data_IF_436268986825
#
_entry.id   IF_436268986825
#
_cell.length_a   1.000
_cell.length_b   1.000
_cell.length_c   1.000
_cell.angle_alpha   90.00
_cell.angle_beta   90.00
_cell.angle_gamma   90.00
#
_symmetry.space_group_name_H-M   'P 1'
#
loop_
_entity.id
_entity.type
_entity.pdbx_description
1 polymer ?
#
# COMPACT_ATOMS: atom_id res chain seq x y z
N UNK A 1 -31.55 -5.74 -0.92
CA UNK A 1 -30.10 -5.13 -0.53
C UNK A 1 -29.34 -6.06 0.13
N UNK A 2 -27.70 -6.32 0.01
CA UNK A 2 -26.97 -7.39 1.03
C UNK A 2 -27.37 -7.22 1.65
N UNK A 3 -27.42 -8.29 2.99
CA UNK A 3 -27.28 -8.62 4.35
C UNK A 3 -25.58 -8.91 4.67
N UNK A 4 -25.11 -7.87 4.99
CA UNK A 4 -23.41 -8.09 5.00
C UNK A 4 -23.01 -8.30 6.68
N UNK A 5 -22.68 -8.94 6.89
CA UNK A 5 -22.31 -9.46 8.61
C UNK A 5 -20.76 -9.60 8.48
N UNK A 6 -20.33 -8.36 9.01
CA UNK A 6 -18.79 -8.02 8.59
C UNK A 6 -18.02 -8.36 9.91
N UNK A 7 -17.05 -8.71 10.17
CA UNK A 7 -16.30 -8.49 11.32
C UNK A 7 -14.82 -8.09 11.12
N UNK A 8 -14.68 -6.87 11.34
CA UNK A 8 -13.54 -6.14 11.01
C UNK A 8 -12.92 -5.56 12.20
N UNK A 9 -13.08 -5.72 13.57
CA UNK A 9 -12.40 -5.73 14.25
C UNK A 9 -10.64 -6.15 14.48
N UNK A 10 -10.30 -6.51 13.78
CA UNK A 10 -9.16 -7.24 13.59
C UNK A 10 -7.86 -5.96 13.12
N UNK A 11 -6.82 -5.92 13.70
CA UNK A 11 -5.87 -4.99 13.51
C UNK A 11 -4.30 -5.88 12.77
N UNK A 12 -4.46 -6.81 12.95
CA UNK A 12 -3.00 -8.06 12.27
C UNK A 12 -3.86 -9.06 12.08
N UNK A 13 -3.32 -10.00 11.14
CA UNK A 13 -3.71 -11.55 10.85
C UNK A 13 -3.53 -12.58 12.71
N UNK A 14 -2.54 -12.01 12.99
CA UNK A 14 -2.17 -12.73 14.86
C UNK A 14 -3.76 -12.51 15.82
N UNK A 15 -4.40 -11.40 16.15
CA UNK A 15 -5.57 -11.22 16.77
C UNK A 15 -6.83 -11.89 16.07
N UNK A 16 -6.62 -12.09 14.69
CA UNK A 16 -7.54 -12.66 14.07
C UNK A 16 -7.43 -14.69 14.10
N UNK A 17 -6.35 -14.91 14.15
CA UNK A 17 -6.13 -16.22 14.71
C UNK A 17 -6.32 -16.45 15.95
N UNK A 18 -6.38 -15.75 16.96
CA UNK A 18 -6.48 -15.61 18.37
C UNK A 18 -7.80 -15.64 18.67
N UNK A 19 -8.91 -15.19 17.48
CA UNK A 19 -10.03 -15.15 17.85
C UNK A 19 -10.51 -16.83 17.25
N UNK A 20 -9.91 -16.69 16.35
CA UNK A 20 -10.52 -18.13 15.34
C UNK A 20 -10.07 -19.18 16.55
N UNK A 21 -9.03 -19.65 17.55
CA UNK A 21 -9.04 -20.15 18.47
C UNK A 21 -9.28 -20.09 19.59
N UNK A 22 -10.06 -19.02 20.01
CA UNK A 22 -10.75 -18.99 21.14
C UNK A 22 -12.28 -19.44 20.53
N UNK A 23 -12.96 -18.84 19.45
CA UNK A 23 -13.76 -19.06 18.71
C UNK A 23 -14.52 -20.72 18.81
N UNK A 24 -13.36 -20.96 18.56
CA UNK A 24 -13.71 -22.81 18.30
C UNK A 24 -14.02 -23.66 19.50
N UNK A 25 -13.19 -22.89 20.70
CA UNK A 25 -13.66 -23.72 22.14
C UNK A 25 -15.07 -23.35 22.13
N UNK A 26 -15.91 -22.57 21.91
CA UNK A 26 -17.18 -22.18 22.08
C UNK A 26 -18.41 -22.49 20.67
N UNK A 27 -17.86 -23.16 20.31
CA UNK A 27 -19.40 -22.99 18.98
C UNK A 27 -20.87 -23.52 19.73
N UNK A 28 -21.78 -23.40 18.72
CA UNK A 28 -22.93 -23.80 19.06
C UNK A 28 -22.69 -25.28 18.71
N UNK A 29 -23.76 -26.06 19.66
CA UNK A 29 -23.86 -27.51 19.23
C UNK A 29 -24.10 -27.62 17.76
N UNK A 30 -24.84 -27.09 17.02
CA UNK A 30 -24.63 -27.17 15.55
C UNK A 30 -23.60 -27.48 14.86
N UNK A 31 -22.79 -26.12 14.74
CA UNK A 31 -21.51 -25.87 14.31
C UNK A 31 -20.32 -27.05 15.27
N UNK A 32 -20.79 -27.31 16.08
CA UNK A 32 -19.41 -28.13 17.22
C UNK A 32 -19.59 -29.34 15.79
N UNK A 33 -20.51 -29.87 15.40
CA UNK A 33 -20.48 -31.15 14.84
C UNK A 33 -19.55 -31.57 13.32
N UNK A 34 -18.96 -29.75 12.84
CA UNK A 34 -18.55 -29.63 11.71
C UNK A 34 -16.80 -29.66 12.12
N UNK A 35 -16.54 -30.01 13.23
CA UNK A 35 -15.05 -29.65 14.24
C UNK A 35 -14.37 -31.12 13.56
N UNK A 36 -15.40 -32.49 13.19
CA UNK A 36 -15.08 -33.81 12.87
C UNK A 36 -14.09 -33.53 11.69
N UNK A 37 -15.14 -32.53 10.53
CA UNK A 37 -14.15 -32.24 9.23
C UNK A 37 -12.55 -31.48 9.51
N UNK A 38 -12.10 -31.27 10.38
CA UNK A 38 -10.65 -30.70 10.79
C UNK A 38 -9.97 -31.94 12.01
N UNK A 39 -10.49 -32.97 11.55
CA UNK A 39 -9.86 -34.10 12.99
C UNK A 39 -8.57 -34.56 12.50
N UNK A 40 -7.49 -35.04 13.36
CA UNK A 40 -6.50 -36.00 12.16
C UNK A 40 -6.68 -36.63 11.11
N UNK A 41 -7.96 -37.80 11.63
CA UNK A 41 -8.68 -38.69 11.02
C UNK A 41 -8.87 -38.32 9.18
N UNK A 42 -9.70 -37.08 9.65
CA UNK A 42 -10.56 -36.54 8.09
C UNK A 42 -9.41 -36.09 7.36
N UNK A 43 -8.87 -35.48 7.73
CA UNK A 43 -7.56 -34.66 7.46
C UNK A 43 -6.66 -35.34 6.71
N UNK A 44 -6.17 -36.19 7.37
CA UNK A 44 -5.48 -37.55 6.86
C UNK A 44 -5.97 -38.53 5.45
N UNK A 45 -7.35 -38.83 5.44
CA UNK A 45 -7.81 -39.43 5.12
C UNK A 45 -8.01 -38.21 3.85
N UNK A 46 -8.45 -37.31 3.75
CA UNK A 46 -8.47 -36.14 2.78
C UNK A 46 -7.08 -35.71 2.17
N UNK A 47 -5.99 -35.91 2.58
CA UNK A 47 -5.04 -35.62 2.64
C UNK A 47 -4.53 -37.21 1.29
N UNK A 48 -4.64 -38.11 1.59
CA UNK A 48 -5.10 -39.48 1.20
C UNK A 48 -5.39 -39.80 -0.35
N UNK A 49 -6.90 -39.19 -0.23
CA UNK A 49 -7.76 -39.39 -1.31
C UNK A 49 -7.83 -38.45 -2.56
N UNK A 50 -7.08 -36.86 -1.96
CA UNK A 50 -7.16 -35.54 -2.22
C UNK A 50 -6.06 -35.03 -1.97
N UNK A 51 -4.85 -35.87 -2.70
CA UNK A 51 -3.11 -35.06 -2.50
C UNK A 51 -3.10 -33.90 -2.98
N UNK A 52 -3.55 -33.21 -3.81
CA UNK A 52 -3.59 -31.65 -3.96
C UNK A 52 -4.91 -30.83 -3.17
N UNK A 53 -5.57 -31.26 -2.65
CA UNK A 53 -6.14 -30.24 -1.55
C UNK A 53 -5.63 -29.49 -0.80
N UNK A 54 -4.70 -30.12 0.20
CA UNK A 54 -4.18 -28.80 1.18
C UNK A 54 -2.69 -28.42 -0.01
N UNK A 55 -2.33 -29.07 -1.17
CA UNK A 55 -1.26 -29.14 -2.41
C UNK A 55 0.04 -30.47 -1.55
N UNK A 56 0.57 -30.79 -2.40
CA UNK A 56 1.21 -31.91 -2.73
C UNK A 56 2.17 -32.06 -1.22
N UNK A 57 2.92 -33.05 -0.90
CA UNK A 57 3.70 -33.29 0.18
C UNK A 57 3.09 -32.55 1.63
N UNK A 58 1.99 -32.50 1.63
CA UNK A 58 1.15 -31.51 3.14
C UNK A 58 0.93 -32.62 4.28
N UNK A 59 1.18 -32.56 5.24
CA UNK A 59 0.91 -33.18 6.63
C UNK A 59 -0.39 -32.50 7.56
N UNK A 60 -0.87 -33.52 8.44
CA UNK A 60 -1.94 -32.59 9.54
C UNK A 60 -0.85 -31.93 10.26
N UNK A 61 0.46 -32.49 10.72
CA UNK A 61 1.64 -31.96 11.38
C UNK A 61 1.88 -30.68 11.00
N UNK A 62 2.23 -30.79 9.64
CA UNK A 62 2.27 -29.24 9.17
C UNK A 62 1.15 -28.15 9.65
N UNK A 63 -0.30 -28.32 8.92
CA UNK A 63 -1.64 -27.98 9.01
C UNK A 63 -1.79 -27.61 10.56
N UNK A 64 -1.56 -28.06 11.78
CA UNK A 64 -1.85 -28.26 12.99
C UNK A 64 -0.82 -27.28 13.66
N UNK A 65 0.65 -27.25 13.40
CA UNK A 65 1.71 -26.10 14.18
C UNK A 65 1.54 -25.12 13.43
N UNK A 66 1.02 -24.85 12.67
CA UNK A 66 0.33 -23.41 11.80
C UNK A 66 1.30 -22.64 10.74
N UNK A 67 0.81 -22.11 9.67
CA UNK A 67 1.92 -22.31 8.52
C UNK A 67 2.25 -20.65 8.67
N UNK A 68 3.51 -20.25 8.55
CA UNK A 68 4.37 -19.14 8.17
C UNK A 68 4.95 -18.67 6.87
N UNK A 69 4.84 -19.97 6.09
CA UNK A 69 5.65 -19.62 4.80
C UNK A 69 4.77 -20.19 3.24
N UNK A 70 4.71 -19.69 2.42
CA UNK A 70 3.99 -19.59 1.25
C UNK A 70 4.98 -21.22 0.80
N UNK A 71 4.40 -22.48 0.54
CA UNK A 71 4.84 -23.55 -0.23
C UNK A 71 5.48 -23.39 -0.67
N UNK A 72 5.48 -22.99 -1.87
CA UNK A 72 6.37 -22.84 -2.83
C UNK A 72 6.87 -21.82 -2.98
N UNK A 73 7.65 -20.74 -2.73
CA UNK A 73 8.37 -19.47 -2.50
C UNK A 73 8.86 -19.37 -4.10
N UNK A 74 9.01 -19.86 -4.67
CA UNK A 74 9.37 -19.97 -6.18
C UNK A 74 8.39 -19.37 -7.00
N UNK A 75 7.24 -20.15 -7.23
CA UNK A 75 6.28 -20.29 -8.11
C UNK A 75 5.31 -18.78 -7.73
N UNK A 76 5.84 -18.07 -6.35
CA UNK A 76 5.19 -16.73 -6.17
C UNK A 76 6.20 -15.85 -7.54
N UNK A 77 7.76 -15.72 -7.07
CA UNK A 77 8.06 -15.10 -8.29
C UNK A 77 8.23 -15.56 -9.75
N UNK A 78 7.84 -17.03 -9.78
CA UNK A 78 7.55 -17.48 -11.52
C UNK A 78 6.13 -16.58 -12.16
N UNK A 79 5.19 -16.57 -11.23
CA UNK A 79 3.76 -15.85 -11.56
C UNK A 79 3.65 -14.66 -11.43
N UNK A 80 4.52 -13.66 -10.55
CA UNK A 80 4.86 -12.47 -9.97
C UNK A 80 5.71 -11.80 -11.88
N UNK A 81 6.64 -12.38 -12.74
CA UNK A 81 7.79 -12.08 -13.21
C UNK A 81 6.73 -12.36 -14.65
N UNK A 82 5.64 -13.38 -14.92
CA UNK A 82 4.92 -13.30 -15.48
C UNK A 82 4.30 -12.55 -16.12
N UNK A 83 3.19 -11.96 -15.40
CA UNK A 83 2.22 -11.22 -14.97
C UNK A 83 2.79 -9.96 -15.41
N UNK A 84 3.67 -9.74 -14.43
CA UNK A 84 4.43 -8.42 -14.40
C UNK A 84 4.95 -7.98 -16.04
N UNK A 85 5.79 -8.90 -16.29
CA UNK A 85 6.75 -8.79 -17.73
C UNK A 85 5.57 -7.78 -18.72
N UNK A 86 4.22 -8.54 -18.59
CA UNK A 86 3.33 -8.05 -19.64
C UNK A 86 2.38 -7.19 -19.42
N UNK A 87 2.92 -6.60 -18.49
CA UNK A 87 2.21 -4.89 -17.93
C UNK A 87 3.02 -4.06 -18.64
N UNK A 88 2.23 -3.69 -19.84
CA UNK A 88 2.67 -2.59 -20.64
C UNK A 88 3.16 -1.34 -19.97
N UNK A 89 4.24 -0.91 -20.57
CA UNK A 89 4.68 0.36 -19.97
C UNK A 89 4.05 1.75 -19.89
N UNK A 90 3.05 1.76 -20.84
CA UNK A 90 1.80 2.96 -20.90
C UNK A 90 1.22 2.75 -19.47
N UNK A 91 0.79 1.69 -19.33
CA UNK A 91 -0.22 1.37 -17.79
C UNK A 91 0.95 1.50 -16.57
N UNK A 92 2.38 1.22 -16.47
CA UNK A 92 3.30 1.55 -15.26
C UNK A 92 3.17 2.66 -14.83
N UNK A 93 3.33 3.60 -16.30
CA UNK A 93 3.24 5.51 -16.41
C UNK A 93 2.33 6.03 -15.77
N UNK A 94 1.40 5.40 -15.77
CA UNK A 94 -0.20 5.89 -15.70
C UNK A 94 -0.27 6.57 -14.22
N UNK A 95 0.34 5.73 -13.48
CA UNK A 95 0.85 6.07 -11.95
C UNK A 95 2.36 6.69 -11.78
N UNK A 96 2.33 8.18 -11.84
CA UNK A 96 3.49 8.42 -11.88
C UNK A 96 4.19 8.94 -10.29
N UNK A 97 5.38 8.86 -10.36
CA UNK A 97 6.17 8.91 -8.79
C UNK A 97 5.42 10.54 -8.70
N UNK A 98 5.76 11.40 -7.45
CA UNK A 98 5.93 12.70 -7.04
C UNK A 98 6.72 13.14 -7.61
N UNK A 99 6.72 13.91 -8.58
CA UNK A 99 7.66 14.98 -9.21
C UNK A 99 8.43 15.76 -7.83
N UNK A 100 9.92 16.02 -8.12
CA UNK A 100 9.81 16.51 -6.91
C UNK A 100 9.96 18.56 -7.16
N UNK A 101 9.61 18.96 -6.68
CA UNK A 101 9.49 20.50 -6.86
C UNK A 101 10.04 21.49 -5.91
N UNK A 102 10.61 22.29 -6.67
CA UNK A 102 11.41 23.50 -6.12
C UNK A 102 10.89 24.29 -5.80
N UNK A 103 10.80 25.22 -4.52
CA UNK A 103 10.51 26.53 -3.97
C UNK A 103 11.15 27.39 -2.97
N UNK A 104 11.13 28.20 -3.23
CA UNK A 104 11.58 29.53 -2.48
C UNK A 104 11.30 29.98 -1.25
N UNK A 105 10.23 29.27 -0.41
CA UNK A 105 9.76 29.26 0.61
C UNK A 105 10.47 28.70 1.96
N UNK A 106 11.37 28.04 1.54
CA UNK A 106 11.88 27.16 3.16
C UNK A 106 10.99 26.05 3.32
N UNK A 107 10.31 25.03 2.00
CA UNK A 107 9.55 24.13 2.59
C UNK A 107 10.37 22.83 2.28
N UNK A 108 11.26 22.06 3.00
CA UNK A 108 11.50 20.42 2.09
C UNK A 108 12.92 20.84 2.56
N UNK A 109 13.80 20.21 1.45
CA UNK A 109 15.41 20.00 1.87
C UNK A 109 15.83 21.08 0.93
N UNK A 110 17.08 21.54 1.77
CA UNK A 110 17.90 22.36 1.20
C UNK A 110 18.78 22.10 0.06
N UNK A 111 18.53 22.16 -1.15
CA UNK A 111 19.89 21.59 -2.08
C UNK A 111 20.85 22.28 -2.39
N UNK A 112 21.55 22.45 -1.79
CA UNK A 112 23.18 23.11 -2.84
C UNK A 112 23.58 23.38 -4.09
N UNK A 113 22.80 22.18 -4.37
CA UNK A 113 23.54 22.11 -5.88
C UNK A 113 22.69 23.29 -6.72
N UNK A 114 21.35 23.12 -6.66
CA UNK A 114 20.79 24.28 -6.96
C UNK A 114 21.06 26.06 -6.58
N UNK A 115 21.34 26.22 -5.22
CA UNK A 115 22.01 27.26 -5.16
C UNK A 115 23.25 27.62 -5.58
N UNK A 116 24.59 26.80 -6.01
CA UNK A 116 25.66 26.85 -6.43
C UNK A 116 25.55 27.45 -7.95
N UNK A 117 24.59 26.97 -8.74
CA UNK A 117 24.47 27.28 -10.01
C UNK A 117 24.58 28.91 -10.32
N UNK A 118 24.11 29.72 -8.97
CA UNK A 118 23.31 30.68 -8.77
C UNK A 118 24.40 31.62 -8.22
N UNK A 119 25.39 31.58 -7.80
CA UNK A 119 26.60 32.00 -6.61
C UNK A 119 27.06 33.26 -7.66
N UNK A 120 26.76 34.30 -6.82
CA UNK A 120 28.02 35.35 -7.04
C UNK A 120 28.12 36.41 -5.76
N UNK A 121 29.19 37.32 -5.77
CA UNK A 121 29.51 38.39 -4.72
C UNK A 121 29.06 39.93 -5.00
N UNK A 122 28.22 40.85 -4.31
CA UNK A 122 27.99 41.86 -4.60
C UNK A 122 29.39 42.65 -4.38
N UNK A 123 29.48 43.67 -4.87
CA UNK A 123 30.81 45.07 -4.60
C UNK A 123 29.85 45.66 -3.25
N UNK A 124 30.10 46.61 -2.57
CA UNK A 124 30.12 47.47 -1.42
C UNK A 124 31.41 48.87 -1.80
N UNK A 125 30.61 50.01 -1.44
CA UNK A 125 31.45 50.93 -1.13
C UNK A 125 31.54 50.87 0.32
N UNK A 126 33.06 50.70 0.93
CA UNK A 126 33.44 51.32 2.36
C UNK A 126 34.57 52.00 2.26
N UNK A 127 33.99 52.86 3.32
CA UNK A 127 34.94 54.52 3.75
C UNK A 127 35.80 53.80 4.63
N UNK A 128 37.23 53.40 4.79
CA UNK A 128 37.42 53.15 6.18
C UNK A 128 37.95 54.53 7.58
N UNK A 129 37.36 55.83 7.32
CA UNK A 129 37.53 56.61 7.97
C UNK A 129 36.31 56.55 8.92
N UNK A 130 35.15 55.93 8.17
CA UNK A 130 34.04 56.29 8.74
C UNK A 130 33.69 54.90 9.42
N UNK A 131 34.63 53.93 8.67
CA UNK A 131 34.18 52.34 9.41
C UNK A 131 32.71 51.74 8.74
N UNK A 132 31.65 52.46 7.58
CA UNK A 132 30.61 52.16 7.28
C UNK A 132 30.39 51.94 5.89
N UNK A 133 29.45 51.87 5.42
CA UNK A 133 29.19 51.11 3.89
C UNK A 133 28.35 52.61 3.50
N UNK A 134 28.52 53.26 2.00
CA UNK A 134 27.85 53.88 1.60
C UNK A 134 27.06 53.43 -0.26
N UNK A 135 25.80 54.07 0.05
CA UNK A 135 25.22 53.89 -1.66
C UNK A 135 25.81 54.24 -2.84
N UNK A 136 25.54 53.79 -4.08
CA UNK A 136 26.11 54.62 -5.09
C UNK A 136 25.86 56.33 -5.34
N UNK A 137 24.87 56.67 -4.76
CA UNK A 137 24.61 57.94 -5.12
C UNK A 137 25.37 58.97 -4.14
N UNK A 138 25.96 58.60 -2.94
CA UNK A 138 26.92 59.40 -2.04
C UNK A 138 28.07 59.73 -2.74
N UNK A 139 28.91 58.66 -3.64
CA UNK A 139 30.05 58.52 -4.36
C UNK A 139 30.22 59.58 -5.51
N UNK A 140 31.44 60.07 -5.11
CA UNK A 140 31.82 60.46 -6.33
C UNK A 140 32.58 59.60 -7.20
N UNK A 141 32.59 59.42 -8.65
CA UNK A 141 33.97 58.68 -9.37
C UNK A 141 34.64 59.12 -9.44
N UNK A 142 36.01 59.14 -9.74
CA UNK A 142 37.30 60.00 -10.69
C UNK A 142 38.38 58.88 -11.20
N UNK A 143 39.32 59.60 -11.64
CA UNK A 143 40.18 58.58 -12.47
C UNK A 143 41.29 57.69 -11.41
N UNK A 144 40.77 58.33 -10.19
CA UNK A 144 41.60 57.98 -8.74
C UNK A 144 41.29 57.05 -7.94
N UNK A 145 39.79 56.78 -8.48
CA UNK A 145 38.57 56.30 -7.74
C UNK A 145 37.40 56.79 -7.01
N UNK A 146 37.03 56.39 -6.12
CA UNK A 146 35.87 56.44 -4.83
C UNK A 146 35.84 57.36 -4.12
N UNK A 147 35.46 59.04 -4.23
CA UNK A 147 35.48 59.44 -2.80
C UNK A 147 34.20 60.24 -2.45
N UNK A 148 34.15 60.05 -1.28
CA UNK A 148 32.79 60.78 -0.49
C UNK A 148 32.24 62.34 -0.85
N UNK A 149 30.84 62.43 -1.29
CA UNK A 149 30.42 63.69 -1.89
C UNK A 149 30.89 64.60 -0.31
N UNK A 150 30.57 63.84 0.77
CA UNK A 150 30.21 65.41 1.56
C UNK A 150 31.82 66.18 2.40
N UNK A 151 32.38 65.04 2.23
CA UNK A 151 33.26 65.34 2.72
C UNK A 151 35.13 65.18 1.80
N UNK A 152 34.76 64.70 0.66
CA UNK A 152 35.47 63.79 -0.01
C UNK A 152 36.70 62.65 0.67
N UNK A 153 36.32 62.19 1.53
CA UNK A 153 37.00 61.05 2.17
C UNK A 153 37.20 59.56 0.79
N UNK A 154 38.52 58.97 1.16
CA UNK A 154 38.46 58.08 0.53
C UNK A 154 37.58 56.94 0.54
N UNK A 155 37.05 56.27 -0.49
CA UNK A 155 35.95 54.63 -0.51
C UNK A 155 36.85 54.11 -1.28
N UNK A 156 36.60 52.68 -1.04
CA UNK A 156 36.81 51.78 -1.43
C UNK A 156 35.75 50.55 -1.91
N UNK A 157 36.32 50.18 -3.23
CA UNK A 157 35.20 49.36 -4.14
C UNK A 157 35.74 48.26 -3.06
N UNK A 158 34.94 46.90 -2.02
CA UNK A 158 35.38 46.04 -1.57
C UNK A 158 33.97 44.68 -2.33
N UNK A 159 34.13 43.55 -1.71
CA UNK A 159 33.16 42.46 -1.76
C UNK A 159 32.71 42.70 -0.05
N UNK A 160 31.20 42.71 -0.14
CA UNK A 160 30.35 42.60 0.91
C UNK A 160 30.70 41.73 1.80
N UNK A 161 30.77 42.02 2.88
CA UNK A 161 31.53 40.97 4.16
C UNK A 161 30.70 40.83 4.80
N UNK A 162 30.74 39.49 5.87
CA UNK A 162 30.16 39.10 7.02
C UNK A 162 30.92 40.16 8.00
N UNK A 163 30.25 39.33 9.18
CA UNK A 163 31.10 40.34 10.81
C UNK A 163 32.32 39.59 11.05
N UNK A 164 32.51 38.52 10.81
CA UNK A 164 33.70 37.26 10.16
C UNK A 164 35.08 37.65 9.42
N UNK A 165 34.84 38.97 8.95
CA UNK A 165 35.14 39.49 7.85
C UNK A 165 35.16 38.92 5.98
N UNK A 166 34.78 37.80 6.13
CA UNK A 166 34.94 37.14 5.03
C UNK A 166 33.57 37.16 4.00
N UNK A 167 33.68 37.43 2.49
CA UNK A 167 32.82 37.65 1.61
C UNK A 167 31.59 37.17 1.94
N UNK A 168 30.46 37.76 1.63
CA UNK A 168 29.21 37.61 1.71
C UNK A 168 28.82 36.88 0.41
N UNK A 169 28.36 35.64 0.47
CA UNK A 169 27.79 35.08 -1.19
C UNK A 169 26.51 34.68 -1.20
N UNK A 170 25.73 35.41 -2.26
CA UNK A 170 24.44 35.63 -3.00
C UNK A 170 23.72 34.43 -4.02
N UNK A 171 23.13 33.94 -3.65
CA UNK A 171 22.66 32.82 -4.72
C UNK A 171 21.22 33.92 -5.83
N UNK A 172 21.29 33.80 -6.84
CA UNK A 172 20.38 34.48 -7.96
C UNK A 172 19.09 33.04 -8.18
N UNK A 173 19.65 32.16 -7.66
CA UNK A 173 18.50 31.00 -7.87
C UNK A 173 17.68 31.14 -6.47
N UNK A 174 16.54 31.14 -6.65
CA UNK A 174 15.37 31.68 -5.02
C UNK A 174 15.00 29.63 -5.28
N UNK A 175 14.65 29.39 -6.19
CA UNK A 175 14.40 27.90 -6.03
C UNK A 175 15.19 26.67 -5.50
N UNK A 176 15.33 26.83 -4.45
CA UNK A 176 16.77 26.02 -3.32
C UNK A 176 16.33 25.28 -2.34
N UNK A 177 14.75 24.92 -2.29
CA UNK A 177 14.76 23.99 -1.75
C UNK A 177 13.79 22.65 -2.06
N UNK A 178 14.18 21.76 -2.33
CA UNK A 178 13.35 20.78 -2.74
C UNK A 178 12.26 19.90 -1.97
N UNK A 179 11.33 19.58 -2.50
CA UNK A 179 10.04 18.76 -1.46
C UNK A 179 8.97 18.20 -2.28
N UNK A 180 7.93 17.52 -1.76
CA UNK A 180 6.93 16.83 -2.09
C UNK A 180 5.72 17.72 -2.49
N UNK A 181 5.03 18.23 -3.31
CA UNK A 181 3.76 18.57 -2.90
C UNK A 181 2.86 17.85 -2.30
N UNK A 182 2.22 18.53 -1.03
CA UNK A 182 1.22 17.88 -0.35
C UNK A 182 0.08 17.74 -1.10
N UNK A 183 -0.24 16.55 -1.67
CA UNK A 183 -1.28 16.14 -2.00
C UNK A 183 -2.29 15.76 -0.88
N UNK A 184 -2.98 15.88 -0.30
CA UNK A 184 -3.69 15.56 0.72
C UNK A 184 -3.85 13.63 0.69
N UNK A 185 -2.54 13.07 1.30
CA UNK A 185 -2.68 11.70 1.46
C UNK A 185 -3.84 10.75 1.42
N UNK A 186 -5.01 11.57 2.03
CA UNK A 186 -5.79 10.75 2.62
C UNK A 186 -6.75 11.02 1.40
N UNK A 187 -7.22 11.98 0.03
CA UNK A 187 -8.05 11.75 -1.29
C UNK A 187 -6.70 10.76 -1.95
N UNK A 188 -6.05 10.13 -1.80
CA UNK A 188 -4.86 9.55 -2.96
C UNK A 188 -5.27 8.04 -2.00
N UNK A 189 -4.88 8.13 -1.11
CA UNK A 189 -5.06 6.67 0.02
C UNK A 189 -6.19 5.72 -0.98
N UNK A 190 -4.95 4.32 -0.74
CA UNK A 190 -5.83 3.12 -1.60
C UNK A 190 -6.23 2.00 -0.47
N UNK A 191 -6.83 1.46 -0.43
CA UNK A 191 -7.40 0.00 -0.15
C UNK A 191 -7.66 -0.86 -0.97
N UNK A 192 -6.51 -2.37 -1.07
CA UNK A 192 -6.71 -3.23 -1.59
C UNK A 192 -7.34 -4.45 -0.80
N UNK A 193 -8.72 -4.64 -1.14
CA UNK A 193 -9.81 -6.04 -0.87
C UNK A 193 -9.11 -7.14 -1.71
N UNK A 194 -8.66 -8.19 -0.69
CA UNK A 194 -8.09 -9.25 -1.34
C UNK A 194 -9.14 -10.58 -0.64
N UNK A 195 -9.95 -11.27 -1.31
CA UNK A 195 -10.74 -12.63 -1.33
C UNK A 195 -9.77 -13.71 -0.86
N UNK A 196 -9.95 -14.59 -0.18
CA UNK A 196 -8.85 -15.75 0.13
C UNK A 196 -9.73 -16.86 -0.38
N UNK A 197 -8.77 -17.54 -1.07
CA UNK A 197 -9.90 -19.21 -1.23
C UNK A 197 -9.95 -19.00 -3.03
N UNK A 198 -11.07 -20.41 -3.05
CA UNK A 198 -11.28 -20.82 -4.85
C UNK A 198 -12.27 -21.87 -4.16
N UNK A 199 -12.32 -22.69 -5.89
CA UNK A 199 -13.24 -23.55 -5.82
C UNK A 199 -12.37 -25.42 -5.12
N UNK A 200 -12.93 -26.23 -5.58
CA UNK A 200 -12.58 -27.29 -4.79
C UNK A 200 -11.37 -27.91 -6.24
N UNK A 201 -11.87 -27.52 -7.36
CA UNK A 201 -10.79 -27.63 -8.86
C UNK A 201 -9.89 -26.51 -8.34
N UNK A 202 -9.94 -25.32 -8.29
CA UNK A 202 -8.32 -24.71 -8.22
C UNK A 202 -7.49 -24.78 -7.37
N UNK A 203 -6.21 -24.59 -8.49
CA UNK A 203 -4.97 -25.39 -7.61
C UNK A 203 -4.19 -24.30 -7.31
N UNK A 204 -3.35 -24.32 -6.38
CA UNK A 204 -2.17 -23.54 -6.16
C UNK A 204 -1.65 -22.09 -6.77
N UNK A 205 -1.62 -22.27 -7.94
CA UNK A 205 -1.12 -22.36 -8.69
C UNK A 205 -2.34 -20.52 -9.26
N UNK A 206 -3.20 -21.51 -9.36
CA UNK A 206 -4.87 -20.42 -9.94
C UNK A 206 -4.75 -19.23 -8.90
N UNK A 207 -4.91 -19.95 -7.28
CA UNK A 207 -5.10 -19.05 -6.80
C UNK A 207 -3.87 -18.10 -6.18
N UNK A 208 -2.95 -18.00 -6.88
CA UNK A 208 -1.95 -17.20 -6.90
C UNK A 208 -2.21 -15.85 -7.34
N UNK A 209 -2.90 -16.03 -8.47
CA UNK A 209 -3.09 -14.65 -9.61
C UNK A 209 -3.77 -13.65 -8.95
N UNK A 210 -4.57 -14.13 -8.14
CA UNK A 210 -5.17 -12.95 -7.20
C UNK A 210 -4.56 -12.23 -6.19
N UNK A 211 -3.90 -13.07 -5.32
CA UNK A 211 -2.61 -12.20 -3.89
C UNK A 211 -1.44 -11.75 -5.52
N UNK A 212 -0.87 -11.95 -6.76
CA UNK A 212 0.16 -11.61 -7.36
C UNK A 212 -0.73 -10.04 -7.95
N UNK A 213 -1.99 -10.05 -8.44
CA UNK A 213 -2.53 -9.06 -8.56
C UNK A 213 -2.58 -8.07 -7.65
N UNK A 214 -2.48 -7.88 -6.39
CA UNK A 214 -2.84 -7.01 -5.47
C UNK A 214 -1.14 -6.74 -4.67
N UNK A 215 -0.23 -7.62 -5.14
CA UNK A 215 1.07 -7.64 -5.40
C UNK A 215 1.46 -6.46 -6.09
N UNK A 216 1.29 -7.06 -7.05
CA UNK A 216 1.83 -6.17 -8.28
C UNK A 216 1.36 -4.25 -8.34
N UNK A 217 -0.31 -4.01 -7.63
CA UNK A 217 -0.49 -2.89 -7.72
C UNK A 217 0.09 -2.11 -6.63
N UNK A 218 0.13 -2.82 -5.51
CA UNK A 218 0.69 -2.86 -4.52
C UNK A 218 2.26 -2.07 -4.54
N UNK A 219 3.09 -2.49 -5.54
CA UNK A 219 4.08 -2.28 -5.42
C UNK A 219 4.04 -0.92 -6.43
N UNK A 220 3.32 -0.65 -7.64
CA UNK A 220 3.39 0.14 -8.64
C UNK A 220 2.90 1.51 -7.70
N UNK A 221 2.04 1.47 -6.51
CA UNK A 221 1.55 2.51 -5.77
C UNK A 221 2.93 2.76 -4.68
N UNK A 222 3.34 1.84 -4.11
CA UNK A 222 4.24 2.47 -3.32
C UNK A 222 5.39 3.18 -3.89
N UNK A 223 5.84 2.69 -5.18
CA UNK A 223 7.01 3.01 -6.26
C UNK A 223 6.44 5.05 -6.35
N UNK A 224 5.33 4.83 -6.36
CA UNK A 224 4.84 6.27 -6.64
C UNK A 224 3.83 7.05 -5.54
N UNK A 225 4.95 6.26 -4.33
CA UNK A 225 4.36 7.18 -2.95
C UNK A 225 2.88 6.98 -2.73
N UNK A 226 2.03 6.30 -2.91
CA UNK A 226 0.63 6.61 -2.80
C UNK A 226 0.54 5.59 -1.70
N UNK A 227 0.12 5.87 -0.06
CA UNK A 227 -0.24 5.38 0.90
C UNK A 227 -1.49 4.08 0.36
N UNK A 228 -0.51 3.15 0.63
CA UNK A 228 -1.75 1.66 0.49
C UNK A 228 -1.69 0.64 1.29
N UNK A 229 -2.94 0.28 1.60
CA UNK A 229 -3.40 -0.66 2.94
C UNK A 229 -4.12 -1.73 1.99
N UNK A 230 -3.54 -2.90 2.37
CA UNK A 230 -3.96 -4.10 2.00
C UNK A 230 -4.90 -5.18 3.14
N UNK A 231 -6.23 -5.53 2.63
CA UNK A 231 -7.01 -6.29 4.11
C UNK A 231 -7.09 -7.75 3.27
N UNK A 232 -7.31 -8.54 3.48
CA UNK A 232 -7.72 -10.19 2.99
C UNK A 232 -9.16 -9.95 3.43
N UNK A 233 -9.97 -10.72 2.75
CA UNK A 233 -11.34 -10.71 2.71
C UNK A 233 -11.61 -12.87 2.74
N UNK A 234 -11.78 -13.11 4.50
CA UNK A 234 -12.25 -14.39 4.39
C UNK A 234 -13.72 -14.41 4.88
N UNK A 235 -14.67 -15.08 4.16
CA UNK A 235 -15.77 -15.48 4.21
C UNK A 235 -16.59 -16.49 2.94
N UNK A 236 -17.70 -16.36 3.21
CA UNK A 236 -18.91 -16.84 2.15
C UNK A 236 -20.19 -16.89 2.52
N UNK A 237 -20.83 -16.84 1.39
CA UNK A 237 -22.30 -16.77 1.42
C UNK A 237 -23.17 -18.00 1.08
N UNK A 238 -24.35 -18.42 2.05
CA UNK A 238 -25.42 -19.57 1.65
C UNK A 238 -25.51 -19.16 0.96
N UNK A 239 -26.04 -18.26 0.42
CA UNK A 239 -27.01 -18.20 -0.79
C UNK A 239 -26.29 -17.27 -2.20
N UNK A 240 -25.11 -17.35 -2.48
CA UNK A 240 -24.11 -16.49 -3.73
C UNK A 240 -24.27 -15.04 -3.57
N UNK A 241 -24.04 -14.83 -2.39
CA UNK A 241 -24.66 -13.35 -2.27
C UNK A 241 -25.28 -12.29 -2.74
N UNK A 242 -26.89 -13.08 -3.08
CA UNK A 242 -28.21 -12.54 -2.76
C UNK A 242 -28.56 -12.31 -1.70
N UNK A 243 -28.73 -12.72 -0.72
CA UNK A 243 -29.20 -12.14 0.40
C UNK A 243 -28.43 -11.82 1.99
N UNK A 244 -27.42 -12.46 1.97
CA UNK A 244 -26.88 -12.84 2.97
C UNK A 244 -25.23 -12.95 2.45
N UNK A 245 -23.91 -12.35 3.42
CA UNK A 245 -22.79 -12.92 3.06
C UNK A 245 -22.01 -12.57 4.67
N UNK A 246 -21.05 -13.79 5.29
CA UNK A 246 -20.56 -13.71 6.90
C UNK A 246 -19.14 -13.69 6.15
N UNK A 247 -18.39 -12.24 6.17
CA UNK A 247 -16.65 -12.36 6.26
C UNK A 247 -16.28 -11.68 7.62
N UNK A 248 -14.87 -12.10 7.24
CA UNK A 248 -13.91 -11.08 8.29
C UNK A 248 -13.04 -10.33 7.36
N UNK A 249 -12.61 -9.22 7.67
CA UNK A 249 -11.79 -8.34 6.72
C UNK A 249 -10.70 -7.98 7.30
N UNK A 250 -8.81 -8.88 7.63
CA UNK A 250 -8.25 -8.84 8.33
C UNK A 250 -6.76 -7.87 7.64
N UNK A 251 -6.80 -6.76 8.27
CA UNK A 251 -5.63 -5.92 7.70
C UNK A 251 -4.55 -7.14 7.67
N UNK A 252 -3.68 -6.73 6.56
CA UNK A 252 -2.16 -7.75 6.69
C UNK A 252 -1.25 -6.38 6.30
N UNK A 253 -1.59 -5.81 5.72
CA UNK A 253 -0.29 -4.24 5.82
C UNK A 253 -1.16 -3.06 5.55
N UNK A 254 -0.66 -2.10 6.75
CA UNK A 254 -1.39 -0.92 7.14
C UNK A 254 -0.65 0.35 6.04
N UNK A 255 -0.90 1.18 6.25
CA UNK A 255 -0.62 2.33 5.02
C UNK A 255 0.91 2.61 5.17
N UNK A 256 1.55 2.72 6.25
CA UNK A 256 3.19 2.96 6.27
C UNK A 256 4.38 1.45 6.36
N UNK A 257 3.54 0.31 6.62
CA UNK A 257 3.99 -0.92 6.38
C UNK A 257 4.68 -1.20 5.17
N UNK A 258 5.62 -2.23 4.79
CA UNK A 258 6.37 -2.49 3.70
C UNK A 258 5.45 -3.51 3.12
N UNK A 259 5.30 -3.72 1.65
CA UNK A 259 4.58 -4.90 1.12
C UNK A 259 5.50 -6.28 2.00
N UNK A 260 4.67 -7.16 2.40
CA UNK A 260 5.34 -9.14 2.47
C UNK A 260 4.58 -9.37 1.51
N UNK A 261 5.72 -9.89 0.60
CA UNK A 261 4.61 -10.65 -0.67
C UNK A 261 5.13 -11.94 -0.27
N UNK A 262 5.32 -12.88 0.64
CA UNK A 262 5.07 -14.25 1.20
C UNK A 262 3.97 -14.27 2.17
N UNK A 263 3.81 -13.67 3.10
CA UNK A 263 2.89 -13.36 3.47
C UNK A 263 1.61 -13.20 3.06
N UNK A 264 1.52 -12.36 2.00
CA UNK A 264 0.26 -12.06 0.93
C UNK A 264 -0.26 -12.90 0.18
N UNK A 265 1.03 -13.98 -0.55
CA UNK A 265 0.66 -14.83 -0.79
C UNK A 265 0.48 -15.83 -0.39
N UNK A 266 0.67 -16.32 1.03
CA UNK A 266 0.36 -17.59 2.09
C UNK A 266 -1.57 -17.25 2.40
N UNK A 267 -1.57 -15.79 1.93
CA UNK A 267 -3.14 -15.84 3.06
C UNK A 267 -4.07 -15.93 2.15
N UNK A 268 -4.04 -15.31 1.01
CA UNK A 268 -4.69 -15.13 0.06
C UNK A 268 -4.54 -16.65 -1.15
N UNK A 269 -3.97 -17.30 -1.32
CA UNK A 269 -3.39 -18.30 -1.93
C UNK A 269 -2.76 -19.40 -1.90
N UNK A 270 -2.23 -19.73 -0.58
CA UNK A 270 -1.98 -20.68 -0.02
C UNK A 270 -3.19 -22.08 0.18
N UNK A 271 -3.08 -23.04 -0.43
CA UNK A 271 -4.33 -24.12 0.03
C UNK A 271 -4.29 -24.51 1.09
N UNK A 272 -2.80 -24.64 2.05
CA UNK A 272 -3.08 -25.04 3.02
C UNK A 272 -3.89 -24.43 4.09
N UNK A 273 -3.56 -23.27 3.86
CA UNK A 273 -3.70 -21.54 5.27
C UNK A 273 -5.61 -21.81 4.55
N UNK A 274 -5.92 -21.71 3.37
CA UNK A 274 -6.93 -21.14 3.17
C UNK A 274 -8.39 -22.72 3.84
N UNK A 275 -7.73 -23.90 3.01
CA UNK A 275 -8.82 -25.09 3.26
C UNK A 275 -8.43 -25.80 4.57
N UNK A 276 -7.52 -25.06 5.68
CA UNK A 276 -7.47 -25.41 6.85
C UNK A 276 -7.81 -24.61 8.07
N UNK A 277 -7.05 -23.14 7.70
CA UNK A 277 -7.29 -22.45 9.17
C UNK A 277 -8.32 -20.98 8.15
N UNK A 278 -8.64 -20.95 7.06
CA UNK A 278 -9.33 -20.62 6.25
C UNK A 278 -11.05 -20.54 6.53
N UNK A 279 -11.25 -21.96 6.58
CA UNK A 279 -12.31 -22.55 6.50
C UNK A 279 -12.79 -22.92 7.86
N UNK A 280 -11.65 -22.84 8.44
CA UNK A 280 -12.53 -22.78 10.36
C UNK A 280 -12.54 -21.32 10.88
N UNK A 281 -12.15 -20.27 10.41
CA UNK A 281 -12.27 -18.92 10.26
C UNK A 281 -13.74 -18.93 9.48
N UNK A 282 -14.50 -19.77 8.73
CA UNK A 282 -16.13 -19.62 7.90
C UNK A 282 -16.53 -19.98 9.46
N UNK A 283 -16.46 -21.16 9.72
CA UNK A 283 -17.43 -22.05 10.83
C UNK A 283 -17.50 -20.87 11.82
N UNK A 284 -16.04 -20.25 12.59
CA UNK A 284 -16.10 -19.24 13.43
C UNK A 284 -17.16 -18.09 13.17
N UNK A 285 -17.04 -17.48 12.05
CA UNK A 285 -18.12 -16.48 11.08
C UNK A 285 -19.66 -16.56 11.30
N UNK A 286 -19.84 -18.23 11.07
CA UNK A 286 -20.92 -18.19 10.82
C UNK A 286 -21.88 -18.94 12.24
N UNK A 287 -20.85 -19.12 13.81
CA UNK A 287 -21.49 -19.11 14.79
C UNK A 287 -21.23 -17.58 15.62
N UNK A 288 -20.27 -16.96 15.20
CA UNK A 288 -20.37 -15.49 15.86
C UNK A 288 -21.49 -14.94 15.33
N UNK A 289 -22.16 -14.74 14.13
CA UNK A 289 -23.48 -14.06 14.00
C UNK A 289 -24.62 -15.01 14.25
N UNK A 290 -24.62 -16.36 14.41
CA UNK A 290 -25.89 -17.33 14.93
C UNK A 290 -26.39 -17.93 14.31
N UNK A 291 -25.71 -18.25 13.01
CA UNK A 291 -26.65 -18.97 11.70
C UNK A 291 -25.04 -20.38 11.88
N UNK A 292 -26.13 -21.62 11.64
CA UNK A 292 -25.27 -22.53 10.89
C UNK A 292 -24.52 -22.83 9.44
N UNK A 293 -23.40 -22.72 9.65
CA UNK A 293 -22.66 -22.97 8.64
C UNK A 293 -23.12 -24.14 7.68
N UNK A 294 -23.27 -23.70 6.22
CA UNK A 294 -23.82 -24.32 5.16
C UNK A 294 -22.63 -25.61 4.74
N UNK A 295 -23.29 -26.67 4.68
CA UNK A 295 -22.87 -28.10 4.35
C UNK A 295 -21.55 -28.08 3.70
N UNK A 296 -21.19 -27.19 2.64
CA UNK A 296 -20.63 -26.87 1.48
C UNK A 296 -19.29 -25.41 1.82
N UNK A 297 -19.58 -24.81 3.13
CA UNK A 297 -18.86 -24.05 3.20
C UNK A 297 -19.36 -22.79 2.42
N UNK A 298 -20.77 -22.72 1.67
CA UNK A 298 -21.12 -21.41 0.71
C UNK A 298 -20.20 -21.49 0.02
N UNK A 299 -20.59 -19.91 -0.70
CA UNK A 299 -19.75 -19.35 -2.06
C UNK A 299 -18.65 -18.55 -1.42
N UNK A 300 -17.23 -19.08 -1.70
CA UNK A 300 -16.30 -17.77 -1.57
C UNK A 300 -16.04 -16.68 -2.67
N UNK A 301 -15.46 -15.99 -1.75
CA UNK A 301 -15.27 -14.09 -2.58
C UNK A 301 -15.01 -14.34 -3.68
N UNK A 302 -15.48 -14.10 -4.61
CA UNK A 302 -14.68 -13.22 -5.49
C UNK A 302 -14.84 -11.40 -5.74
N UNK A 303 -14.26 -11.45 -6.65
CA UNK A 303 -13.82 -9.49 -7.32
C UNK A 303 -15.28 -8.89 -7.19
N UNK A 304 -16.26 -9.52 -7.34
CA UNK A 304 -17.93 -9.08 -7.56
C UNK A 304 -18.53 -9.04 -6.45
N UNK A 305 -18.41 -10.18 -5.41
CA UNK A 305 -18.90 -10.63 -4.27
C UNK A 305 -18.29 -9.16 -2.91
N UNK A 306 -16.64 -9.36 -2.93
CA UNK A 306 -16.09 -8.44 -1.97
C UNK A 306 -16.54 -7.08 -2.48
N UNK A 307 -16.72 -6.36 -3.98
CA UNK A 307 -17.10 -4.80 -4.08
C UNK A 307 -19.00 -4.72 -3.29
N UNK A 308 -19.57 -5.87 -3.75
CA UNK A 308 -21.28 -6.00 -3.11
C UNK A 308 -21.11 -6.20 -1.64
N UNK A 309 -19.89 -6.50 -0.60
CA UNK A 309 -19.94 -6.85 0.47
C UNK A 309 -19.52 -5.29 1.41
N UNK A 310 -18.33 -4.71 0.61
CA UNK A 310 -17.72 -3.54 0.75
C UNK A 310 -18.15 -2.39 0.52
N UNK A 311 -19.21 -2.34 -0.82
CA UNK A 311 -19.54 -1.09 -1.20
C UNK A 311 -21.11 -1.04 -1.34
N UNK A 312 -21.97 -1.87 -1.08
CA UNK A 312 -23.16 -2.26 -1.48
C UNK A 312 -24.06 -2.58 -0.37
N UNK A 313 -23.22 -3.24 0.55
CA UNK A 313 -24.10 -3.70 2.08
C UNK A 313 -23.87 -2.65 2.99
N UNK A 314 -23.80 -1.16 2.50
CA UNK A 314 -23.49 0.15 3.94
C UNK A 314 -22.75 0.03 4.22
N UNK A 315 -21.40 -1.18 4.58
CA UNK A 315 -20.36 -1.25 4.82
C UNK A 315 -18.94 0.07 4.95
N UNK A 316 -19.32 0.31 3.42
CA UNK A 316 -18.29 1.58 3.46
C UNK A 316 -18.56 2.94 4.31
N UNK A 317 -19.94 2.71 4.39
CA UNK A 317 -20.93 4.25 4.79
C UNK A 317 -21.05 4.79 6.20
N UNK A 318 -20.47 3.05 7.18
CA UNK A 318 -20.72 3.00 8.95
C UNK A 318 -18.92 3.19 8.67
N UNK A 319 -18.34 2.35 7.96
CA UNK A 319 -16.44 2.57 8.28
C UNK A 319 -15.60 3.35 7.01
N UNK A 320 -14.66 4.27 8.17
CA UNK A 320 -13.88 5.00 7.36
C UNK A 320 -12.64 3.85 6.99
N UNK A 321 -13.19 4.08 5.49
CA UNK A 321 -12.25 3.67 4.29
C UNK A 321 -11.95 4.60 3.91
N UNK A 322 -10.78 4.16 2.71
CA UNK A 322 -10.28 4.89 1.96
C UNK A 322 -10.86 5.29 0.46
N UNK A 323 -10.59 6.34 0.28
CA UNK A 323 -11.66 7.04 -0.75
C UNK A 323 -11.24 6.02 -2.35
N UNK A 324 -10.33 5.69 -2.43
CA UNK A 324 -9.62 4.56 -3.36
C UNK A 324 -9.87 3.11 -2.71
N UNK A 325 -11.01 2.23 -3.48
CA UNK A 325 -11.28 0.42 -3.13
C UNK A 325 -11.03 0.05 -4.45
N UNK A 326 -9.61 -0.69 -4.26
CA UNK A 326 -9.87 -1.90 -5.21
C UNK A 326 -10.29 -3.52 -4.48
N UNK A 327 -10.30 -4.31 -5.72
CA UNK A 327 -10.94 -5.85 -5.27
C UNK A 327 -10.45 -6.35 -6.43
N UNK A 328 -9.64 -7.76 -5.74
CA UNK A 328 -9.24 -8.68 -6.36
C UNK A 328 -9.62 -10.31 -5.63
N UNK A 329 -9.80 -11.10 -6.10
CA UNK A 329 -10.26 -12.41 -5.75
C UNK A 329 -10.85 -13.34 -6.94
N UNK A 330 -10.57 -14.13 -7.05
CA UNK A 330 -11.07 -15.21 -7.68
C UNK A 330 -10.42 -15.50 -9.09
N UNK A 331 -9.72 -14.62 -9.71
CA UNK A 331 -8.67 -14.02 -10.49
C UNK A 331 -7.96 -15.55 -10.51
N UNK A 332 -7.84 -16.38 -11.85
CA UNK A 332 -7.46 -18.13 -11.72
C UNK A 332 -6.26 -18.00 -12.61
N UNK A 333 -6.17 -16.92 -13.83
CA UNK A 333 -4.99 -17.08 -14.73
C UNK A 333 -4.48 -15.76 -14.68
N UNK A 334 -3.59 -15.90 -16.25
CA UNK A 334 -2.51 -14.57 -16.26
C UNK A 334 -3.67 -13.50 -17.03
N UNK A 335 -4.33 -13.73 -17.80
CA UNK A 335 -4.89 -12.84 -18.28
C UNK A 335 -6.17 -11.64 -17.94
N UNK A 336 -6.74 -12.85 -17.30
CA UNK A 336 -7.49 -11.84 -15.66
C UNK A 336 -6.64 -11.32 -14.60
N UNK A 337 -5.50 -11.79 -14.11
CA UNK A 337 -4.84 -10.71 -13.87
C UNK A 337 -4.37 -9.80 -14.41
N UNK A 338 -3.95 -9.33 -15.63
CA UNK A 338 -3.47 -8.38 -16.17
C UNK A 338 -4.25 -6.90 -16.61
N UNK A 339 -5.76 -7.89 -16.61
CA UNK A 339 -6.90 -7.25 -17.10
C UNK A 339 -6.97 -6.76 -16.34
N UNK A 340 -7.15 -7.19 -14.54
CA UNK A 340 -7.80 -6.68 -13.67
C UNK A 340 -6.65 -5.75 -12.81
N UNK A 341 -5.01 -5.89 -13.15
CA UNK A 341 -4.29 -4.47 -12.84
C UNK A 341 -4.47 -3.75 -13.68
N UNK A 342 -4.68 -3.78 -14.85
CA UNK A 342 -4.29 -2.74 -15.48
C UNK A 342 -6.24 -1.67 -15.73
N UNK A 343 -6.96 -2.11 -15.76
CA UNK A 343 -8.07 -1.81 -14.88
C UNK A 343 -8.46 -0.86 -13.64
N UNK A 344 -7.66 -1.55 -12.65
CA UNK A 344 -7.59 -0.70 -11.53
C UNK A 344 -6.35 0.69 -11.44
N UNK A 345 -5.47 0.03 -12.12
CA UNK A 345 -3.91 1.31 -12.69
C UNK A 345 -5.24 2.82 -13.04
N UNK A 346 -6.11 2.12 -14.53
CA UNK A 346 -6.16 3.28 -15.06
C UNK A 346 -7.48 4.00 -14.62
N UNK A 347 -8.53 3.47 -13.77
CA UNK A 347 -9.28 4.13 -12.84
C UNK A 347 -8.86 4.81 -12.24
N UNK A 348 -7.32 4.00 -11.15
CA UNK A 348 -6.93 4.83 -10.18
C UNK A 348 -6.26 6.60 -10.80
N UNK A 349 -5.55 6.39 -12.14
CA UNK A 349 -4.90 7.58 -12.65
C UNK A 349 -6.05 8.62 -12.98
N UNK A 350 -7.26 8.02 -13.61
CA UNK A 350 -8.46 8.62 -13.84
C UNK A 350 -8.82 9.80 -12.29
N UNK A 351 -9.19 9.16 -11.43
CA UNK A 351 -9.34 9.75 -10.36
C UNK A 351 -8.25 10.72 -9.58
N UNK A 352 -6.94 10.36 -9.68
CA UNK A 352 -5.88 10.96 -9.28
C UNK A 352 -5.68 12.37 -10.11
N UNK A 353 -5.98 12.18 -11.48
CA UNK A 353 -5.54 13.56 -12.08
C UNK A 353 -6.87 14.21 -12.28
N UNK A 354 -7.84 14.17 -11.79
CA UNK A 354 -9.34 15.04 -11.48
C UNK A 354 -9.17 15.59 -10.35
#
# INVERSE_FOLDING_TARGET
MLNAHIKDDFRNLLEYREWVNRALQSLSPENQARMDEFSEETVNTQIVNMPNWFGPDTSFEELSSGITQYKRPELIQQIYDKVNDKISTLTRNKIKSKKLEYNASGLGVFVFDRASMGLFRLKEFYSPSHKKTFDNKEIKSSRRGYTLIKDNTPIIERWEQKSDGKPKIRTSNKKVFAWFPPSSKEKRAVELFVGCGGTSRTTAEQLLYSGISAIIVAQLLEQAHIPTKITIALGSSPDTYEKAAYAALIPVKNYDERLDMNLLALLTSDPRFFRFEGLKGYLCLYDHFGVVIPDNFGHGLGRSSLKKIVEESGYADRTKLAPNRYYFGRTIDEGEAIEHITETIDDLSNKLNQ
#
